data_IF_396307985986
#
_entry.id   IF_396307985986
#
_cell.length_a   1.000
_cell.length_b   1.000
_cell.length_c   1.000
_cell.angle_alpha   90.00
_cell.angle_beta   90.00
_cell.angle_gamma   90.00
#
_symmetry.space_group_name_H-M   'P 1'
#
loop_
_entity.id
_entity.type
_entity.pdbx_description
1 polymer ?
#
# COMPACT_ATOMS: atom_id res chain seq x y z
N UNK A 1 -14.41 10.45 -3.15
CA UNK A 1 -14.70 11.19 -3.71
C UNK A 1 -14.56 10.64 -5.59
N UNK A 2 -14.55 12.27 -6.45
CA UNK A 2 -14.58 11.96 -7.87
C UNK A 2 -12.91 11.90 -7.96
N UNK A 3 -12.33 10.67 -8.89
CA UNK A 3 -11.15 10.43 -9.18
C UNK A 3 -10.63 11.35 -10.14
N UNK A 4 -11.00 12.01 -10.91
CA UNK A 4 -10.68 12.64 -12.26
C UNK A 4 -9.78 13.53 -11.73
N UNK A 5 -8.42 13.67 -12.33
CA UNK A 5 -7.61 14.79 -11.98
C UNK A 5 -7.19 14.44 -10.55
N UNK A 6 -7.22 13.47 -9.77
CA UNK A 6 -6.84 13.43 -8.14
C UNK A 6 -5.42 12.66 -8.37
N UNK A 7 -4.52 13.52 -7.78
CA UNK A 7 -3.05 12.77 -7.44
C UNK A 7 -3.03 12.01 -6.47
N UNK A 8 -2.33 10.83 -7.30
CA UNK A 8 -2.34 9.47 -5.94
C UNK A 8 -0.78 9.05 -6.30
N UNK A 9 -0.51 8.53 -4.94
CA UNK A 9 0.65 8.14 -5.00
C UNK A 9 0.46 7.04 -4.30
N UNK A 10 1.12 5.82 -5.12
CA UNK A 10 0.79 4.33 -4.77
C UNK A 10 2.52 3.65 -4.39
N UNK A 11 2.47 3.37 -3.47
CA UNK A 11 3.70 2.53 -3.21
C UNK A 11 3.85 1.23 -3.39
N UNK A 12 4.54 0.58 -3.81
CA UNK A 12 4.89 -1.09 -4.56
C UNK A 12 4.14 -1.00 -6.05
N UNK A 13 4.28 -0.65 -6.43
CA UNK A 13 2.81 -0.02 -8.00
C UNK A 13 3.64 -1.04 -9.36
N UNK A 14 4.83 -1.65 -9.07
CA UNK A 14 5.20 -3.01 -9.63
C UNK A 14 4.85 -4.24 -10.43
N UNK A 15 3.93 -4.87 -9.32
CA UNK A 15 3.79 -5.96 -9.54
C UNK A 15 1.85 -5.95 -8.80
N UNK A 16 1.32 -6.77 -8.90
CA UNK A 16 0.01 -7.39 -7.76
C UNK A 16 -0.75 -6.81 -8.01
N UNK A 17 -1.12 -6.39 -6.56
CA UNK A 17 -2.24 -5.31 -6.16
C UNK A 17 -2.14 -4.20 -6.12
N UNK A 18 -0.72 -3.61 -6.45
CA UNK A 18 -0.25 -2.34 -6.58
C UNK A 18 -0.31 -2.02 -8.61
N UNK A 19 -0.24 -2.84 -8.97
CA UNK A 19 -0.16 -2.97 -10.33
C UNK A 19 -1.84 -3.03 -10.93
N UNK A 20 -2.49 -3.36 -10.38
CA UNK A 20 -3.91 -3.83 -10.95
C UNK A 20 -4.59 -2.99 -10.16
N UNK A 21 -4.39 -1.84 -9.34
CA UNK A 21 -4.26 -0.52 -8.27
C UNK A 21 -4.48 -0.05 -9.38
N UNK A 22 -2.97 0.53 -9.50
CA UNK A 22 -2.44 1.88 -10.30
C UNK A 22 -3.33 2.06 -11.59
N UNK A 23 -3.37 0.40 -12.32
CA UNK A 23 -4.33 0.55 -13.96
C UNK A 23 -5.91 1.03 -13.73
N UNK A 24 -6.63 0.80 -12.97
CA UNK A 24 -8.19 1.06 -13.04
C UNK A 24 -8.16 2.69 -12.01
N UNK A 25 -7.45 3.11 -11.47
CA UNK A 25 -7.44 4.30 -11.09
C UNK A 25 -6.90 5.51 -12.06
N UNK A 26 -5.90 5.19 -13.08
CA UNK A 26 -5.79 5.83 -14.26
C UNK A 26 -6.92 5.70 -15.40
N UNK A 27 -7.48 4.51 -15.39
CA UNK A 27 -8.77 4.33 -16.41
C UNK A 27 -9.86 5.53 -15.38
N UNK A 28 -10.03 5.73 -14.56
CA UNK A 28 -10.67 6.31 -13.50
C UNK A 28 -10.25 8.04 -14.02
N UNK A 29 -9.24 8.51 -14.40
CA UNK A 29 -8.83 9.21 -14.91
C UNK A 29 -7.69 10.18 -13.43
N UNK A 30 -7.38 9.68 -12.60
CA UNK A 30 -6.54 9.97 -11.65
C UNK A 30 -4.81 10.24 -12.54
N UNK A 31 -4.27 11.20 -11.79
CA UNK A 31 -2.55 11.54 -11.94
C UNK A 31 -2.07 10.61 -10.82
N UNK A 32 -1.64 9.40 -11.39
CA UNK A 32 -1.16 8.13 -10.57
C UNK A 32 0.74 8.22 -10.69
N UNK A 33 0.89 8.19 -9.33
CA UNK A 33 2.58 7.73 -9.24
C UNK A 33 2.82 6.20 -8.54
N UNK A 34 3.79 5.61 -9.04
CA UNK A 34 3.65 4.40 -8.42
C UNK A 34 5.40 4.34 -8.40
N UNK A 35 5.96 3.78 -7.14
CA UNK A 35 7.02 3.55 -6.90
C UNK A 35 7.46 1.79 -6.77
N UNK A 36 8.80 2.11 -6.44
CA UNK A 36 9.34 0.47 -6.32
C UNK A 36 10.38 0.57 -6.81
N UNK A 37 11.92 -0.47 -6.35
CA UNK A 37 12.58 -0.90 -6.20
C UNK A 37 13.59 -1.43 -7.52
N UNK A 38 13.08 -1.88 -8.18
CA UNK A 38 12.96 -2.31 -9.87
C UNK A 38 12.41 -1.40 -10.98
N UNK A 39 13.68 -0.55 -11.61
CA UNK A 39 13.18 -0.07 -12.71
C UNK A 39 12.68 -0.50 -13.38
N UNK A 40 12.98 -1.75 -14.13
CA UNK A 40 12.29 -2.42 -14.87
C UNK A 40 10.80 -3.10 -15.27
N UNK A 41 10.93 -3.73 -13.92
CA UNK A 41 9.24 -3.97 -13.91
C UNK A 41 8.91 -2.18 -13.36
N UNK A 42 8.62 -1.26 -12.95
CA UNK A 42 8.18 -0.27 -13.20
C UNK A 42 8.00 -0.04 -14.61
N UNK A 43 8.91 0.48 -15.07
CA UNK A 43 8.56 0.24 -16.49
C UNK A 43 7.60 -0.53 -17.15
N UNK A 44 8.17 -1.55 -17.24
CA UNK A 44 6.92 -2.58 -17.79
C UNK A 44 5.64 -2.21 -16.81
N UNK A 45 5.31 -1.93 -15.57
CA UNK A 45 3.82 -1.05 -15.13
C UNK A 45 3.39 -0.12 -15.57
N UNK A 46 4.50 0.54 -15.73
CA UNK A 46 3.92 1.69 -16.43
C UNK A 46 3.10 1.44 -17.62
N UNK A 47 3.62 1.19 -18.60
CA UNK A 47 3.27 0.52 -19.93
C UNK A 47 2.03 -0.05 -19.90
N UNK A 48 1.43 -0.88 -18.73
CA UNK A 48 0.38 -1.52 -18.46
C UNK A 48 -0.53 -0.38 -17.88
N UNK A 49 -0.01 0.59 -17.20
CA UNK A 49 -1.31 0.82 -16.39
C UNK A 49 -1.33 2.73 -17.05
N UNK A 50 -0.18 3.25 -17.49
CA UNK A 50 -0.43 4.18 -18.03
C UNK A 50 0.20 5.16 -16.58
N UNK A 51 0.47 4.71 -15.71
CA UNK A 51 0.82 5.35 -14.55
C UNK A 51 2.40 6.25 -14.11
N UNK A 52 2.46 7.23 -14.10
CA UNK A 52 4.37 7.67 -13.45
C UNK A 52 5.05 6.74 -12.89
N UNK A 53 6.09 6.79 -12.60
CA UNK A 53 7.08 5.97 -11.96
C UNK A 53 8.21 6.79 -11.15
N UNK A 54 8.28 6.75 -9.90
CA UNK A 54 9.41 6.84 -9.39
C UNK A 54 10.12 5.48 -8.91
N UNK A 55 11.67 5.49 -8.96
CA UNK A 55 12.30 4.24 -8.46
C UNK A 55 13.21 4.29 -7.53
N UNK A 56 12.80 3.96 -6.00
CA UNK A 56 13.61 3.79 -4.61
C UNK A 56 13.13 2.65 -3.83
N UNK A 57 13.93 2.02 -3.16
CA UNK A 57 14.06 1.34 -2.37
C UNK A 57 13.14 2.03 -0.82
N UNK A 58 11.73 1.76 -0.57
CA UNK A 58 10.97 2.21 1.11
C UNK A 58 11.56 2.17 2.09
N UNK A 59 12.42 1.44 2.60
CA UNK A 59 13.04 0.67 3.33
C UNK A 59 14.49 1.13 3.18
N UNK A 60 15.05 2.49 2.56
CA UNK A 60 16.22 3.18 2.40
C UNK A 60 15.61 4.10 2.89
N UNK A 61 15.52 4.55 4.53
CA UNK A 61 15.78 5.11 5.38
C UNK A 61 16.26 6.65 5.45
N UNK A 62 17.58 6.84 5.07
CA UNK A 62 18.51 7.85 4.63
C UNK A 62 17.81 9.09 4.05
N UNK A 63 17.03 8.10 2.25
CA UNK A 63 17.12 8.89 1.47
C UNK A 63 15.16 9.34 1.41
N UNK A 64 14.71 8.37 2.31
CA UNK A 64 13.17 8.84 2.34
C UNK A 64 12.53 10.03 1.82
N UNK A 65 13.57 10.97 2.76
CA UNK A 65 12.69 12.59 2.81
C UNK A 65 12.64 13.13 1.46
N UNK A 66 14.43 12.78 0.48
CA UNK A 66 14.12 13.69 -1.04
C UNK A 66 13.42 12.63 -1.59
N UNK A 67 12.97 11.58 -1.39
CA UNK A 67 12.00 10.52 -2.45
C UNK A 67 10.84 11.04 -2.09
N UNK A 68 10.08 11.15 -1.04
CA UNK A 68 9.17 12.10 -0.96
C UNK A 68 8.76 13.32 -1.24
N UNK A 69 9.48 14.08 -1.32
CA UNK A 69 9.79 15.46 -2.09
C UNK A 69 9.66 15.47 -3.55
N UNK A 70 10.61 14.36 -4.36
CA UNK A 70 10.31 13.78 -5.40
C UNK A 70 9.04 13.66 -5.99
N UNK A 71 8.43 12.71 -4.65
CA UNK A 71 6.80 11.99 -5.36
C UNK A 71 6.30 13.41 -5.33
N UNK A 72 6.10 14.28 -4.27
CA UNK A 72 5.34 15.48 -4.46
C UNK A 72 5.16 16.61 -5.68
N UNK A 73 6.64 16.88 -5.64
CA UNK A 73 7.28 17.24 -7.08
C UNK A 73 6.30 16.53 -8.84
N UNK A 74 6.51 15.21 -8.84
CA UNK A 74 6.26 14.19 -9.79
C UNK A 74 4.24 14.82 -9.39
N UNK A 75 3.63 15.12 -8.37
CA UNK A 75 2.53 15.03 -8.17
C UNK A 75 1.66 16.70 -8.00
N UNK A 76 2.56 17.31 -9.36
CA UNK A 76 2.35 18.76 -9.06
C UNK A 76 2.16 19.25 -7.61
N UNK A 77 3.21 19.13 -6.45
CA UNK A 77 2.72 19.36 -5.25
C UNK A 77 1.58 19.08 -4.86
N UNK A 78 0.95 18.41 -4.99
CA UNK A 78 -0.82 17.74 -3.87
C UNK A 78 -0.84 16.34 -4.40
N UNK A 79 -1.01 16.09 -3.20
CA UNK A 79 -1.31 14.30 -2.56
C UNK A 79 -2.63 14.24 -2.25
N UNK A 80 -3.71 14.24 -3.21
CA UNK A 80 -4.87 13.55 -2.69
C UNK A 80 -5.52 12.13 -2.04
N UNK A 81 -4.51 11.68 -2.40
CA UNK A 81 -4.64 10.06 -1.84
C UNK A 81 -3.02 9.28 -1.57
N UNK A 82 -2.86 8.67 -0.74
CA UNK A 82 -1.28 7.74 -0.64
C UNK A 82 -1.82 6.26 0.10
N UNK A 83 -1.72 5.52 -0.94
CA UNK A 83 -1.56 3.96 -1.02
C UNK A 83 -0.56 3.37 -0.68
N UNK A 84 -0.26 3.19 0.28
CA UNK A 84 0.92 2.49 1.58
C UNK A 84 0.29 0.65 1.35
N UNK A 85 0.98 0.67 -0.18
CA UNK A 85 0.90 -1.11 -0.66
C UNK A 85 2.28 -1.51 -0.51
N UNK A 86 3.46 -0.57 -0.33
CA UNK A 86 4.72 -1.25 -0.78
C UNK A 86 4.48 -2.31 0.62
N UNK A 87 5.05 -3.66 0.35
CA UNK A 87 5.32 -5.24 1.54
C UNK A 87 5.93 -6.06 1.21
N UNK A 88 6.14 -6.84 2.32
CA UNK A 88 7.19 -8.21 1.77
C UNK A 88 7.54 -9.13 3.02
N UNK A 89 7.02 -9.99 2.81
CA UNK A 89 6.97 -11.55 3.97
C UNK A 89 7.70 -12.45 4.04
N UNK A 90 8.29 -12.93 5.06
CA UNK A 90 9.20 -13.74 5.36
C UNK A 90 8.12 -14.75 6.46
N UNK A 91 8.31 -16.34 6.01
CA UNK A 91 7.36 -17.12 6.53
C UNK A 91 8.24 -18.24 7.17
N UNK A 92 8.63 -18.36 8.78
CA UNK A 92 9.67 -19.53 8.82
C UNK A 92 8.71 -19.74 10.74
N UNK A 93 9.49 -20.97 10.75
CA UNK A 93 9.41 -21.13 12.61
C UNK A 93 9.99 -20.16 13.36
N UNK A 94 9.46 -20.10 14.75
CA UNK A 94 9.71 -19.18 15.90
C UNK A 94 11.35 -19.59 15.86
N UNK A 95 11.67 -20.90 16.08
CA UNK A 95 12.74 -21.13 16.02
C UNK A 95 14.42 -21.15 15.21
N UNK A 96 13.89 -20.55 14.04
CA UNK A 96 14.72 -20.09 12.92
C UNK A 96 14.45 -18.65 12.54
N UNK A 97 13.61 -17.91 13.35
CA UNK A 97 13.75 -16.56 12.91
C UNK A 97 15.08 -15.57 13.52
N UNK A 98 15.55 -14.89 12.74
CA UNK A 98 16.89 -13.82 13.01
C UNK A 98 16.39 -12.51 13.33
N UNK A 99 16.99 -11.81 13.55
CA UNK A 99 17.19 -10.28 13.89
C UNK A 99 16.91 -9.58 12.67
N UNK A 100 18.03 -10.20 11.68
CA UNK A 100 17.91 -9.65 10.55
C UNK A 100 16.22 -9.93 9.80
N UNK A 101 15.42 -11.05 10.23
CA UNK A 101 14.62 -10.82 9.55
C UNK A 101 13.58 -9.81 10.01
N UNK A 102 13.42 -9.39 11.50
CA UNK A 102 12.87 -8.16 11.82
C UNK A 102 13.37 -6.93 11.30
N UNK A 103 14.59 -6.74 11.11
CA UNK A 103 15.32 -5.50 10.44
C UNK A 103 14.66 -5.17 8.58
N UNK A 104 14.67 -6.40 7.96
CA UNK A 104 14.18 -6.40 6.92
C UNK A 104 12.61 -6.18 6.76
N UNK A 105 11.77 -6.98 7.50
CA UNK A 105 10.41 -6.93 7.59
C UNK A 105 10.00 -5.52 7.88
N UNK A 106 10.23 -5.33 8.91
CA UNK A 106 10.26 -3.72 9.82
C UNK A 106 10.49 -2.40 8.91
N UNK A 107 11.50 -2.56 8.60
CA UNK A 107 12.61 -1.49 7.46
C UNK A 107 11.66 -0.97 6.50
N UNK A 108 10.67 -2.53 5.81
CA UNK A 108 10.00 -1.65 4.37
C UNK A 108 8.61 -1.63 4.79
N UNK A 109 7.95 -2.91 5.97
CA UNK A 109 6.17 -2.44 6.26
C UNK A 109 5.83 -1.53 7.45
N UNK A 110 6.65 -0.86 7.96
CA UNK A 110 6.40 -0.27 9.01
C UNK A 110 7.22 1.25 8.96
N UNK A 111 8.81 1.10 9.08
CA UNK A 111 9.91 2.46 9.31
C UNK A 111 9.49 3.17 8.06
N UNK A 112 9.87 2.40 6.62
CA UNK A 112 9.74 3.27 5.25
C UNK A 112 7.96 3.97 5.43
N UNK A 113 7.17 2.90 5.45
CA UNK A 113 5.59 3.30 5.05
C UNK A 113 5.81 4.64 6.23
N UNK A 114 5.69 4.08 7.41
CA UNK A 114 5.68 5.95 8.36
C UNK A 114 6.13 6.86 8.02
N UNK A 115 7.81 6.77 7.73
CA UNK A 115 8.11 7.92 7.29
C UNK A 115 8.06 8.75 6.34
N UNK A 116 7.67 8.02 5.12
CA UNK A 116 7.22 8.21 4.20
C UNK A 116 5.45 9.03 4.23
N UNK A 117 5.01 8.53 5.10
CA UNK A 117 3.68 8.91 5.31
C UNK A 117 3.57 10.44 5.85
N UNK A 118 4.69 10.23 7.06
CA UNK A 118 5.17 11.32 7.64
C UNK A 118 4.97 12.53 6.56
N UNK A 119 5.99 12.48 5.61
CA UNK A 119 6.25 13.51 4.83
C UNK A 119 4.69 14.05 4.00
N UNK A 120 4.01 13.13 3.12
CA UNK A 120 3.20 12.86 2.53
C UNK A 120 1.51 13.91 3.55
N UNK A 121 1.70 13.32 4.97
CA UNK A 121 0.68 14.09 5.84
C UNK A 121 0.83 15.59 5.71
N UNK A 122 2.04 15.93 5.95
CA UNK A 122 2.37 17.73 6.22
C UNK A 122 1.79 17.87 4.89
N UNK A 123 1.44 17.80 3.81
CA UNK A 123 1.14 18.01 2.29
C UNK A 123 -0.75 18.42 2.93
N UNK A 124 -1.11 16.56 2.84
CA UNK A 124 -2.30 16.78 3.12
C UNK A 124 -2.81 17.42 4.15
N UNK A 125 -2.43 17.99 4.86
CA UNK A 125 -2.77 18.82 6.44
C UNK A 125 -3.24 20.63 5.57
N UNK A 126 -1.86 20.87 4.79
CA UNK A 126 -1.70 21.78 4.11
C UNK A 126 -2.96 22.38 3.06
N UNK A 127 -3.18 21.07 2.58
CA UNK A 127 -4.81 20.76 1.70
C UNK A 127 -5.86 21.11 2.32
N UNK A 128 -5.81 20.63 4.00
CA UNK A 128 -7.05 20.48 4.95
C UNK A 128 -7.92 18.94 3.96
N UNK A 129 -7.53 18.13 3.49
CA UNK A 129 -8.12 17.43 2.81
C UNK A 129 -6.96 16.13 2.36
N UNK A 130 -7.37 14.78 2.03
CA UNK A 130 -6.74 13.59 2.24
C UNK A 130 -7.05 12.31 1.94
N UNK A 131 -6.60 11.24 1.92
CA UNK A 131 -6.78 9.53 2.12
C UNK A 131 -5.62 8.72 2.00
N UNK A 132 -5.21 8.39 3.19
CA UNK A 132 -4.38 7.27 3.40
C UNK A 132 -5.28 5.78 3.12
N UNK A 133 -4.62 4.63 2.61
CA UNK A 133 -5.18 3.43 2.67
C UNK A 133 -3.68 3.06 2.68
N UNK A 134 -4.00 2.34 4.13
CA UNK A 134 -2.81 1.20 4.37
C UNK A 134 -3.15 -1.00 3.94
N UNK A 135 -2.15 -0.93 3.30
CA UNK A 135 -2.24 -2.21 3.13
C UNK A 135 -2.00 -3.38 4.37
N UNK A 136 -2.70 -3.30 4.66
CA UNK A 136 -2.97 -4.84 5.61
C UNK A 136 -2.68 -6.05 5.73
N UNK A 137 -3.29 -6.91 5.91
CA UNK A 137 -3.19 -8.48 5.90
C UNK A 137 -4.35 -8.81 6.88
N UNK A 138 -5.18 -9.75 6.36
CA UNK A 138 -5.58 -10.91 7.45
C UNK A 138 -4.58 -11.32 9.10
N UNK A 139 -2.93 -11.33 8.55
CA UNK A 139 -2.54 -11.08 9.53
C UNK A 139 -2.36 -10.23 10.44
N UNK A 140 -3.29 -8.59 9.95
CA UNK A 140 -3.20 -7.45 11.11
C UNK A 140 -4.11 -7.87 11.63
N UNK A 141 -5.16 -9.11 12.17
CA UNK A 141 -6.31 -9.12 13.01
C UNK A 141 -5.36 -10.67 14.06
N UNK A 142 -5.38 -11.35 13.49
CA UNK A 142 -4.88 -12.70 13.96
C UNK A 142 -3.41 -13.33 13.15
N UNK A 143 -2.59 -13.61 14.42
CA UNK A 143 -1.32 -13.95 13.83
C UNK A 143 -1.50 -15.43 13.35
N UNK A 144 -0.86 -16.10 12.46
CA UNK A 144 -0.69 -17.52 12.30
C UNK A 144 1.05 -18.75 12.60
N UNK A 145 0.62 -19.86 12.57
CA UNK A 145 2.16 -20.50 12.47
C UNK A 145 3.05 -20.11 11.40
N UNK A 146 4.50 -19.96 11.68
CA UNK A 146 5.16 -19.34 10.77
C UNK A 146 5.04 -17.92 10.61
N UNK A 147 4.33 -17.24 10.79
CA UNK A 147 3.91 -15.72 10.52
C UNK A 147 4.20 -14.43 11.54
N UNK A 148 5.45 -14.81 13.01
CA UNK A 148 5.42 -14.23 13.35
C UNK A 148 6.25 -12.86 13.19
N UNK A 149 6.82 -12.85 12.36
CA UNK A 149 7.58 -11.40 12.38
C UNK A 149 6.63 -10.59 11.10
N UNK A 150 6.29 -11.66 10.37
CA UNK A 150 4.89 -10.78 9.06
C UNK A 150 3.83 -10.15 9.73
N UNK A 151 3.11 -10.98 10.96
CA UNK A 151 2.32 -10.72 11.51
C UNK A 151 2.47 -9.06 12.31
N UNK A 152 3.54 -9.71 13.32
CA UNK A 152 4.07 -8.49 13.99
C UNK A 152 4.25 -7.04 13.17
N UNK A 153 4.84 -7.24 12.09
CA UNK A 153 4.80 -5.88 11.17
C UNK A 153 2.96 -5.49 10.88
N UNK A 154 2.25 -5.91 10.84
CA UNK A 154 1.45 -6.31 9.77
C UNK A 154 0.17 -5.55 11.01
N UNK A 155 0.07 -5.86 12.23
CA UNK A 155 -0.71 -5.19 13.55
C UNK A 155 0.23 -4.19 13.75
N UNK A 156 1.28 -4.11 13.63
CA UNK A 156 2.23 -2.29 13.68
C UNK A 156 1.24 -1.82 12.54
N UNK A 157 1.44 -2.09 11.82
CA UNK A 157 0.78 -1.45 10.40
C UNK A 157 -0.83 -0.59 11.12
N UNK A 158 -1.64 -2.01 11.80
CA UNK A 158 -3.09 -1.35 12.15
C UNK A 158 -3.20 -0.69 13.25
N UNK A 159 -2.09 -0.48 14.56
CA UNK A 159 -1.69 0.30 15.37
C UNK A 159 -1.47 1.59 14.69
N UNK A 160 -0.65 1.78 13.90
CA UNK A 160 0.07 2.89 13.10
C UNK A 160 -1.46 3.81 12.59
N UNK A 161 -2.18 2.90 12.40
CA UNK A 161 -3.54 3.03 11.33
C UNK A 161 -4.94 3.94 12.62
N UNK A 162 -4.87 2.90 13.17
CA UNK A 162 -5.74 3.90 14.56
C UNK A 162 -5.45 4.85 14.73
N UNK A 163 -4.18 5.36 15.19
CA UNK A 163 -3.84 6.06 15.54
C UNK A 163 -3.66 7.55 14.72
N UNK A 164 -3.67 7.48 13.61
CA UNK A 164 -3.52 8.36 12.34
C UNK A 164 -4.92 8.48 12.25
N UNK A 165 -5.89 7.78 12.54
CA UNK A 165 -7.45 8.30 12.20
C UNK A 165 -7.89 9.17 13.30
N UNK A 166 -7.40 8.78 14.28
CA UNK A 166 -7.81 9.93 15.59
C UNK A 166 -6.89 11.51 15.43
N UNK A 167 -5.42 11.24 14.75
CA UNK A 167 -4.45 12.39 15.14
C UNK A 167 -5.22 13.19 13.49
N UNK A 168 -5.24 12.57 12.37
CA UNK A 168 -5.98 13.37 11.34
C UNK A 168 -6.98 13.82 10.93
N UNK A 169 -8.52 13.18 11.45
CA UNK A 169 -9.66 13.88 11.39
C UNK A 169 -9.66 15.39 11.80
N UNK A 170 -9.48 15.90 12.41
CA UNK A 170 -9.24 17.64 12.60
C UNK A 170 -8.57 18.34 10.93
N UNK A 171 -8.22 17.69 10.26
CA UNK A 171 -8.34 18.12 9.24
C UNK A 171 -8.42 17.30 7.69
N UNK A 172 -9.51 17.00 7.97
CA UNK A 172 -10.26 16.09 6.87
C UNK A 172 -9.52 15.19 6.04
N UNK A 173 -8.42 14.65 7.25
CA UNK A 173 -7.58 13.26 6.10
C UNK A 173 -8.23 12.14 7.26
N UNK A 174 -8.91 11.18 5.83
CA UNK A 174 -9.05 9.96 6.38
C UNK A 174 -8.48 8.79 5.84
N UNK A 175 -7.79 7.73 7.35
CA UNK A 175 -7.20 6.63 7.23
C UNK A 175 -7.59 5.56 7.03
N UNK A 176 -7.50 4.88 6.09
CA UNK A 176 -8.12 3.24 5.98
C UNK A 176 -7.20 2.23 6.37
N UNK A 177 -7.51 1.27 6.73
CA UNK A 177 -6.81 -0.44 6.91
C UNK A 177 -7.49 -1.11 5.99
N UNK A 178 -6.78 -1.72 5.01
CA UNK A 178 -7.56 -2.64 4.20
C UNK A 178 -6.38 -3.90 4.47
N UNK A 179 -7.48 -4.51 4.65
CA UNK A 179 -6.65 -6.27 4.94
C UNK A 179 -7.13 -7.56 4.20
N UNK A 180 -6.50 -7.85 3.14
CA UNK A 180 -6.77 -8.84 2.21
C UNK A 180 -6.58 -10.26 2.88
N UNK A 181 -7.04 -11.46 2.65
CA UNK A 181 -6.53 -12.59 2.75
C UNK A 181 -5.92 -12.91 1.66
N UNK A 182 -5.52 -14.08 1.53
CA UNK A 182 -4.71 -14.76 0.69
C UNK A 182 -5.23 -13.96 -0.59
N UNK A 183 -4.10 -13.68 -1.62
CA UNK A 183 -4.28 -13.02 -2.90
C UNK A 183 -3.05 -13.83 -3.55
N UNK A 184 -3.65 -14.44 -5.42
CA UNK A 184 -2.66 -14.49 -6.09
C UNK A 184 -1.76 -13.77 -6.88
N UNK A 185 -0.61 -13.77 -5.87
CA UNK A 185 0.38 -12.79 -6.62
C UNK A 185 1.52 -13.11 -6.28
N UNK A 186 2.92 -12.14 -6.57
CA UNK A 186 4.31 -12.51 -6.56
C UNK A 186 4.96 -12.24 -5.24
N UNK A 187 4.04 -12.04 -3.98
CA UNK A 187 4.36 -12.14 -2.76
C UNK A 187 4.89 -12.91 -1.75
N UNK A 188 4.60 -14.24 -2.15
CA UNK A 188 5.05 -15.54 -1.58
C UNK A 188 6.48 -16.28 -2.44
N UNK A 189 6.60 -15.65 -3.36
CA UNK A 189 7.90 -15.52 -4.25
C UNK A 189 9.08 -14.97 -4.35
N UNK A 190 9.93 -15.61 -3.78
CA UNK A 190 11.72 -15.07 -3.74
C UNK A 190 11.79 -14.44 -4.96
N UNK A 191 11.33 -14.77 -6.34
CA UNK A 191 11.99 -14.17 -7.32
C UNK A 191 11.37 -12.86 -7.89
N UNK A 192 10.36 -12.84 -7.24
CA UNK A 192 9.00 -12.09 -7.48
C UNK A 192 8.13 -12.66 -8.94
N UNK A 193 7.83 -13.56 -9.23
CA UNK A 193 7.30 -13.86 -10.25
C UNK A 193 5.26 -14.42 -9.89
N UNK A 194 4.91 -13.50 -11.26
CA UNK A 194 2.91 -13.42 -10.61
C UNK A 194 2.81 -14.93 -10.52
N UNK A 195 1.96 -15.18 -10.02
CA UNK A 195 1.16 -16.59 -10.56
C UNK A 195 -0.17 -16.18 -10.90
N UNK A 196 -0.62 -17.30 -11.80
CA UNK A 196 -1.83 -17.98 -12.60
C UNK A 196 -2.70 -17.26 -11.57
N UNK A 197 -3.69 -16.78 -11.56
CA UNK A 197 -5.19 -16.90 -10.99
C UNK A 197 -5.46 -18.35 -10.75
N UNK A 198 -6.04 -18.36 -9.41
CA UNK A 198 -6.73 -19.41 -8.95
C UNK A 198 -8.04 -18.97 -8.98
N UNK A 199 -9.59 -19.86 -9.79
CA UNK A 199 -10.49 -19.90 -9.47
C UNK A 199 -11.11 -19.55 -8.34
N UNK A 200 -11.12 -19.94 -6.97
CA UNK A 200 -11.64 -19.97 -5.62
C UNK A 200 -10.88 -18.80 -4.84
N UNK A 201 -9.62 -18.60 -5.30
CA UNK A 201 -9.07 -17.51 -4.73
C UNK A 201 -8.96 -16.01 -4.98
N UNK A 202 -8.43 -15.10 -4.00
CA UNK A 202 -8.36 -13.45 -4.45
C UNK A 202 -7.34 -13.44 -5.46
N UNK A 203 -7.42 -12.37 -6.42
CA UNK A 203 -6.83 -11.86 -7.38
C UNK A 203 -6.46 -10.49 -7.40
N UNK A 204 -5.55 -10.05 -7.46
CA UNK A 204 -5.11 -8.69 -7.71
C UNK A 204 -6.66 -7.63 -7.83
N UNK A 205 -7.47 -7.84 -8.38
CA UNK A 205 -8.25 -6.89 -9.43
C UNK A 205 -9.42 -6.38 -8.02
N UNK A 206 -9.80 -8.02 -7.29
CA UNK A 206 -10.79 -7.90 -5.88
C UNK A 206 -10.32 -7.29 -5.32
N UNK A 207 -9.04 -7.02 -4.91
CA UNK A 207 -8.32 -5.63 -3.94
C UNK A 207 -7.77 -4.40 -4.55
N UNK A 208 -7.99 -4.09 -5.46
CA UNK A 208 -8.21 -3.18 -6.30
C UNK A 208 -9.43 -2.20 -6.48
N UNK A 209 -10.67 -2.99 -6.83
CA UNK A 209 -11.80 -2.68 -6.37
C UNK A 209 -12.19 -2.40 -5.45
N UNK A 210 -11.54 -3.03 -4.08
CA UNK A 210 -11.82 -2.78 -3.12
C UNK A 210 -11.41 -1.34 -2.82
N UNK A 211 -10.22 -1.13 -2.91
CA UNK A 211 -9.40 -0.02 -2.97
C UNK A 211 -10.21 1.25 -3.57
N UNK A 212 -10.25 1.09 -4.61
CA UNK A 212 -11.34 1.86 -5.27
C UNK A 212 -12.38 2.82 -4.55
N UNK A 213 -13.54 1.19 -4.43
CA UNK A 213 -14.38 1.68 -3.38
C UNK A 213 -14.32 2.52 -2.54
N UNK A 214 -13.09 2.27 -1.59
CA UNK A 214 -13.03 3.00 -0.62
C UNK A 214 -12.64 4.64 -0.72
N UNK A 215 -11.92 4.98 -1.81
CA UNK A 215 -11.53 6.06 -2.25
C UNK A 215 -13.06 6.78 -2.83
N UNK A 216 -13.76 6.05 -3.40
CA UNK A 216 -15.09 7.06 -4.34
C UNK A 216 -16.10 7.10 -3.44
N UNK A 217 -15.81 6.66 -2.19
CA UNK A 217 -17.04 7.27 -0.98
C UNK A 217 -17.11 8.53 -0.84
N UNK A 218 -18.49 9.42 -0.57
CA UNK A 218 -17.91 10.59 -0.37
C UNK A 218 -17.73 10.81 1.14
N UNK A 219 -17.42 12.31 1.18
CA UNK A 219 -16.52 13.46 1.98
C UNK A 219 -17.27 12.83 3.42
N UNK A 220 -18.29 12.55 3.63
CA UNK A 220 -19.12 12.64 4.90
C UNK A 220 -19.11 11.50 5.74
N UNK A 221 -18.41 10.57 5.19
CA UNK A 221 -17.88 9.32 6.15
C UNK A 221 -17.11 8.71 5.13
N UNK A 222 -16.02 7.67 5.91
CA UNK A 222 -15.04 6.67 5.54
C UNK A 222 -14.69 5.41 5.57
N UNK A 223 -14.88 4.35 5.29
CA UNK A 223 -14.22 2.99 5.98
C UNK A 223 -12.92 3.20 6.97
N UNK A 224 -13.08 2.72 7.76
CA UNK A 224 -11.94 3.08 9.08
C UNK A 224 -10.90 1.45 9.01
N UNK A 225 -11.93 0.04 8.45
CA UNK A 225 -11.19 -0.90 8.55
C UNK A 225 -11.59 -2.09 7.39
N UNK A 226 -11.35 -2.30 6.71
CA UNK A 226 -12.53 -3.11 5.43
C UNK A 226 -11.26 -4.37 5.36
N UNK A 227 -11.79 -6.15 5.20
CA UNK A 227 -11.16 -7.05 5.16
C UNK A 227 -12.22 -7.89 3.83
N UNK A 228 -11.13 -8.47 3.31
CA UNK A 228 -11.37 -8.92 1.87
C UNK A 228 -11.19 -10.15 1.38
N UNK A 229 -12.05 -11.26 2.00
CA UNK A 229 -12.20 -12.47 2.14
C UNK A 229 -12.33 -13.11 0.68
N UNK A 230 -11.90 -14.46 0.05
CA UNK A 230 -12.29 -15.23 -0.88
C UNK A 230 -13.74 -15.85 0.05
N UNK A 231 -14.61 -16.00 -1.24
CA UNK A 231 -15.97 -16.66 -0.54
C UNK A 231 -15.84 -17.72 -0.53
N UNK A 232 -15.38 -18.46 -1.37
CA UNK A 232 -14.75 -20.05 -0.81
C UNK A 232 -13.44 -20.56 -1.26
N UNK A 233 -12.73 -20.29 -0.54
CA UNK A 233 -10.97 -20.31 -0.87
C UNK A 233 -10.48 -22.24 -0.87
N UNK A 234 -11.57 -23.46 -0.72
CA UNK A 234 -11.24 -24.71 -0.34
C UNK A 234 -11.51 -25.66 -1.51
#
# INVERSE_FOLDING_TARGET
MNLKGKHILLTGGSLGIGKETAKILVEKGAKVLITGRSAQRLEEAAKYTGAQTLVFDISDQENISDKAQQCIEALDGKVDALINNAGIGTFQKIEDVTFSDFEQIFNTNVFGLTLLSKLIISVMKEQKSGTIINIGSSASVKGFAGGSVYAASKFAVRALTQCWQSELRPFNIRVCQLNPSEVTTAFYNKERQERAEVHNKLSPKEIAHSILSVLEMEDKGFITELNVWATNPF
#
